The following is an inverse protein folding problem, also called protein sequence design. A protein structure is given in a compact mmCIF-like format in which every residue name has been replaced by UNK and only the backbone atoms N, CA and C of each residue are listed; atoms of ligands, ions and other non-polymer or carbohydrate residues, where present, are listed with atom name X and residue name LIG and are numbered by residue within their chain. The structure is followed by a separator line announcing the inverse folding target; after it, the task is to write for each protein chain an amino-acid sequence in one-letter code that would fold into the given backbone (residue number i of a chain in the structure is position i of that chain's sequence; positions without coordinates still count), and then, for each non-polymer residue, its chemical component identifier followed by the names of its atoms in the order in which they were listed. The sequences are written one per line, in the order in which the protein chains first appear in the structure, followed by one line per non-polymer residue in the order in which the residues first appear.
data_IF_891500683996
#
_entry.id   IF_891500683996
#
_cell.length_a   1.000
_cell.length_b   1.000
_cell.length_c   1.000
_cell.angle_alpha   90.00
_cell.angle_beta   90.00
_cell.angle_gamma   90.00
#
_symmetry.space_group_name_H-M   'P 1'
#
loop_
_entity.id
_entity.type
_entity.pdbx_description
1 polymer ?
#
# COMPACT_ATOMS: atom_id res chain seq x y z
N UNK A 1 25.45 -10.44 -1.71
CA UNK A 1 24.44 -10.75 -2.04
C UNK A 1 23.71 -10.31 -3.12
N UNK A 2 23.10 -10.25 -4.33
CA UNK A 2 22.04 -9.22 -5.28
C UNK A 2 21.03 -10.02 -5.37
N UNK A 3 19.68 -9.11 -5.03
CA UNK A 3 18.37 -9.67 -5.53
C UNK A 3 18.10 -8.97 -6.90
N UNK A 4 17.01 -9.40 -7.53
CA UNK A 4 15.69 -8.98 -8.13
C UNK A 4 14.57 -9.39 -7.18
N UNK A 5 13.95 -8.24 -6.57
CA UNK A 5 12.27 -7.84 -6.45
C UNK A 5 11.85 -7.72 -7.30
N UNK A 6 10.63 -8.64 -7.56
CA UNK A 6 9.15 -8.60 -7.88
C UNK A 6 7.90 -8.11 -6.98
N UNK A 7 6.98 -7.16 -6.97
CA UNK A 7 5.47 -6.57 -6.91
C UNK A 7 4.50 -6.74 -7.69
N UNK A 8 3.60 -7.04 -7.43
CA UNK A 8 2.53 -6.75 -7.94
C UNK A 8 1.10 -7.42 -7.71
N UNK A 9 1.17 -7.34 -6.07
CA UNK A 9 0.03 -7.54 -5.59
C UNK A 9 -1.25 -6.73 -5.18
N UNK A 10 -0.89 -5.65 -5.30
CA UNK A 10 -2.26 -4.79 -5.79
C UNK A 10 -2.33 -4.38 -7.13
N UNK A 11 -2.01 -2.68 -7.34
CA UNK A 11 -1.84 -2.27 -8.37
C UNK A 11 -0.75 -1.61 -8.90
N UNK A 12 0.02 -1.60 -8.04
CA UNK A 12 1.61 -1.32 -8.64
C UNK A 12 1.82 -2.11 -9.00
N UNK A 13 3.25 -1.98 -9.88
CA UNK A 13 4.01 -3.46 -10.42
C UNK A 13 5.24 -2.62 -10.83
N UNK A 14 6.35 -3.71 -9.82
CA UNK A 14 7.44 -3.35 -9.50
C UNK A 14 8.39 -4.51 -9.85
N UNK A 15 9.38 -4.04 -9.88
CA UNK A 15 10.71 -4.65 -10.07
C UNK A 15 11.96 -4.04 -9.08
N UNK A 16 13.01 -4.06 -8.15
CA UNK A 16 14.11 -3.58 -7.94
C UNK A 16 15.19 -4.56 -7.81
N UNK A 17 16.23 -4.03 -7.89
CA UNK A 17 17.55 -4.89 -7.94
C UNK A 17 18.35 -4.36 -6.10
N UNK A 18 17.79 -4.93 -5.16
CA UNK A 18 18.79 -4.61 -3.90
C UNK A 18 20.18 -5.67 -3.82
N UNK A 19 21.24 -5.14 -3.43
CA UNK A 19 22.88 -5.01 -3.37
C UNK A 19 22.95 -5.45 -1.20
N UNK A 20 23.24 -6.56 -0.99
CA UNK A 20 23.65 -7.07 0.43
C UNK A 20 25.03 -7.22 0.28
N UNK A 21 26.28 -6.65 1.02
CA UNK A 21 27.15 -6.83 1.54
C UNK A 21 27.59 -7.06 2.59
N UNK A 22 28.27 -8.24 3.46
CA UNK A 22 28.60 -8.63 4.42
C UNK A 22 29.37 -7.57 5.80
N UNK A 23 28.53 -7.17 6.43
CA UNK A 23 28.26 -5.73 7.70
C UNK A 23 28.27 -4.76 6.75
N UNK A 24 27.74 -4.32 6.05
CA UNK A 24 27.23 -3.53 5.22
C UNK A 24 25.87 -3.42 5.07
N UNK A 25 25.14 -2.06 5.21
CA UNK A 25 23.57 -1.88 4.79
C UNK A 25 23.23 -2.31 2.99
N UNK A 26 21.90 -2.93 3.51
CA UNK A 26 21.47 -2.99 1.84
C UNK A 26 21.30 -1.90 0.96
N UNK A 27 21.84 -2.23 -0.11
CA UNK A 27 21.79 -0.88 -1.10
C UNK A 27 20.67 -0.96 -2.17
N UNK A 28 19.84 -0.46 -2.92
CA UNK A 28 18.65 -0.39 -3.54
C UNK A 28 19.60 0.40 -4.55
N UNK A 29 19.80 -0.62 -5.54
CA UNK A 29 20.53 -0.22 -6.75
C UNK A 29 19.64 0.43 -8.44
N UNK A 30 18.71 0.16 -8.19
CA UNK A 30 17.35 0.92 -8.99
C UNK A 30 15.85 -0.17 -7.97
N UNK A 31 15.01 0.76 -8.86
CA UNK A 31 13.89 0.39 -8.12
C UNK A 31 12.37 1.71 -9.22
N UNK A 32 12.02 0.70 -10.12
CA UNK A 32 11.66 1.06 -11.12
C UNK A 32 9.91 0.51 -10.42
N UNK A 33 8.77 1.60 -10.74
CA UNK A 33 7.66 1.67 -9.61
C UNK A 33 6.37 2.03 -10.97
N UNK A 34 5.47 1.06 -11.84
CA UNK A 34 4.37 1.99 -12.60
C UNK A 34 3.31 1.16 -11.55
N UNK A 35 2.52 2.65 -11.42
CA UNK A 35 1.35 2.52 -11.09
C UNK A 35 -0.31 2.06 -12.54
N UNK A 36 -0.68 1.65 -11.37
CA UNK A 36 -2.38 2.01 -12.48
C UNK A 36 -3.43 2.56 -12.04
N UNK A 37 -2.96 3.70 -11.56
CA UNK A 37 -4.04 4.50 -10.61
C UNK A 37 -5.34 5.32 -11.65
N UNK A 38 -4.42 5.56 -13.20
CA UNK A 38 -5.24 5.61 -14.49
C UNK A 38 -6.23 4.82 -14.67
N UNK A 39 -5.51 3.59 -14.84
CA UNK A 39 -7.14 2.18 -15.21
C UNK A 39 -8.05 1.94 -14.63
N UNK A 40 -7.80 2.59 -13.36
CA UNK A 40 -8.81 2.14 -12.42
C UNK A 40 -9.89 3.29 -11.77
N UNK A 41 -9.62 4.19 -12.33
CA UNK A 41 -10.23 5.94 -12.15
C UNK A 41 -11.25 5.73 -12.28
N UNK A 42 -12.05 5.07 -13.26
CA UNK A 42 -13.29 5.02 -14.05
C UNK A 42 -14.16 4.53 -12.93
N UNK A 43 -13.95 3.09 -12.17
CA UNK A 43 -14.16 2.08 -11.34
C UNK A 43 -14.42 2.82 -9.87
N UNK A 44 -13.23 3.57 -9.44
CA UNK A 44 -13.38 4.18 -8.49
C UNK A 44 -12.95 3.24 -7.36
N UNK A 45 -11.88 2.75 -7.65
CA UNK A 45 -11.20 1.33 -6.72
C UNK A 45 -10.79 0.74 -7.68
N UNK A 46 -9.63 0.03 -7.06
CA UNK A 46 -9.00 -1.14 -8.07
C UNK A 46 -9.72 -2.70 -8.24
N UNK A 47 -9.69 -2.96 -9.64
CA UNK A 47 -10.32 -3.91 -10.34
C UNK A 47 -9.42 -4.88 -10.77
N UNK A 48 -9.39 -6.11 -9.65
CA UNK A 48 -8.49 -6.90 -9.55
C UNK A 48 -8.32 -7.72 -11.24
N UNK A 49 -9.31 -8.27 -11.88
CA UNK A 49 -8.94 -8.61 -13.17
C UNK A 49 -8.52 -7.47 -14.11
N UNK A 50 -8.07 -6.38 -14.23
CA UNK A 50 -7.79 -5.18 -14.73
C UNK A 50 -5.86 -4.96 -14.36
N UNK A 51 -5.93 -4.86 -13.20
CA UNK A 51 -4.69 -5.13 -12.36
C UNK A 51 -4.22 -6.22 -12.65
N UNK A 52 -4.44 -7.55 -12.50
CA UNK A 52 -3.95 -8.75 -12.97
C UNK A 52 -2.87 -8.46 -14.81
N UNK A 53 -4.15 -8.14 -15.35
CA UNK A 53 -3.78 -7.91 -16.91
C UNK A 53 -2.51 -6.97 -16.94
N UNK A 54 -2.74 -6.10 -16.34
CA UNK A 54 -1.52 -4.67 -16.45
C UNK A 54 -0.60 -5.61 -15.93
N UNK A 55 -0.23 -6.23 -14.67
CA UNK A 55 0.68 -6.59 -14.45
C UNK A 55 1.46 -8.03 -15.43
N UNK A 56 1.03 -8.49 -15.86
CA UNK A 56 0.99 -9.40 -16.60
C UNK A 56 2.13 -8.45 -17.94
N UNK A 57 0.93 -7.84 -18.59
CA UNK A 57 2.09 -6.65 -19.30
C UNK A 57 3.17 -5.75 -19.25
N UNK A 58 3.63 -5.33 -17.92
CA UNK A 58 4.07 -4.32 -17.21
C UNK A 58 5.43 -5.02 -16.80
N UNK A 59 5.68 -6.36 -16.10
CA UNK A 59 6.73 -6.73 -15.07
C UNK A 59 7.94 -7.05 -16.01
N UNK A 60 8.23 -7.91 -17.19
CA UNK A 60 9.02 -8.05 -17.77
C UNK A 60 9.53 -6.36 -18.14
N UNK A 61 9.08 -5.41 -18.82
CA UNK A 61 9.56 -4.02 -18.81
C UNK A 61 9.76 -3.43 -17.02
N UNK A 62 9.46 -3.89 -16.36
CA UNK A 62 10.08 -3.36 -15.19
C UNK A 62 11.59 -4.07 -14.87
N UNK A 63 11.70 -4.85 -14.98
CA UNK A 63 12.82 -5.93 -15.01
C UNK A 63 13.75 -5.11 -15.51
N UNK A 64 13.19 -5.52 -17.24
CA UNK A 64 14.64 -5.16 -17.75
C UNK A 64 14.78 -3.70 -17.74
N UNK A 65 14.14 -2.50 -17.35
CA UNK A 65 14.05 -1.02 -16.79
C UNK A 65 15.23 -1.08 -16.03
N UNK A 66 14.81 -2.29 -14.67
CA UNK A 66 15.41 -2.05 -13.73
C UNK A 66 17.02 -2.52 -13.33
N UNK A 67 16.91 -4.01 -14.57
CA UNK A 67 18.76 -3.93 -14.95
C UNK A 67 18.96 -2.74 -15.61
N UNK A 68 18.37 -2.01 -16.62
CA UNK A 68 19.40 -1.03 -17.37
C UNK A 68 19.69 0.02 -16.36
N UNK A 69 18.70 0.23 -15.36
CA UNK A 69 18.74 1.73 -14.29
C UNK A 69 20.19 0.95 -14.07
N UNK A 70 20.59 -0.22 -13.35
CA UNK A 70 21.69 -0.53 -12.34
C UNK A 70 22.75 -0.98 -13.37
N UNK A 71 22.75 -0.98 -14.61
CA UNK A 71 23.80 -1.38 -15.32
C UNK A 71 24.38 -2.50 -15.26
N UNK A 72 23.28 -3.65 -15.04
CA UNK A 72 23.06 -5.22 -14.96
C UNK A 72 22.58 -6.01 -15.67
N UNK A 73 22.89 -7.14 -15.75
CA UNK A 73 21.66 -8.37 -15.57
C UNK A 73 21.60 -9.25 -15.60
N UNK A 74 20.55 -9.87 -16.08
CA UNK A 74 20.35 -11.60 -15.28
C UNK A 74 21.86 -12.50 -14.72
N UNK A 75 22.19 -12.30 -15.21
CA UNK A 75 23.74 -12.82 -15.46
C UNK A 75 24.37 -12.87 -13.98
N UNK A 76 24.33 -11.56 -13.50
CA UNK A 76 25.01 -10.57 -12.39
C UNK A 76 23.98 -11.18 -11.31
N UNK A 77 22.71 -11.51 -11.02
CA UNK A 77 21.62 -11.70 -9.99
C UNK A 77 21.90 -12.84 -9.40
N UNK A 78 21.98 -12.72 -8.23
CA UNK A 78 22.48 -14.27 -7.43
C UNK A 78 20.87 -14.96 -6.92
N UNK A 79 19.36 -14.35 -7.17
CA UNK A 79 18.44 -14.75 -6.83
C UNK A 79 17.51 -13.93 -7.26
N UNK A 80 16.05 -14.33 -6.69
CA UNK A 80 14.90 -13.72 -6.97
C UNK A 80 13.92 -13.42 -5.77
N UNK A 81 13.23 -12.58 -5.31
CA UNK A 81 11.89 -12.22 -4.18
C UNK A 81 11.34 -11.75 -5.24
N UNK A 82 10.42 -12.43 -4.25
CA UNK A 82 8.65 -12.07 -4.82
C UNK A 82 7.81 -11.55 -4.28
N UNK A 83 6.87 -11.03 -3.95
CA UNK A 83 5.87 -10.74 -3.04
C UNK A 83 4.64 -11.97 -3.88
N UNK A 84 4.73 -12.87 -2.18
CA UNK A 84 3.57 -14.07 -2.61
C UNK A 84 2.51 -14.10 -1.68
N UNK A 85 2.03 -13.06 -1.50
CA UNK A 85 0.94 -12.65 -0.32
C UNK A 85 1.11 -11.91 0.96
N UNK A 86 -0.22 -11.82 1.25
CA UNK A 86 -1.17 -11.46 1.10
C UNK A 86 -1.32 -10.19 -0.20
N UNK A 87 -2.62 -10.29 -0.69
CA UNK A 87 -3.01 -9.13 -2.25
C UNK A 87 -4.04 -10.05 -2.85
N UNK A 88 -4.13 -8.93 -4.41
CA UNK A 88 -5.14 -9.86 -5.03
C UNK A 88 -4.99 -10.82 -6.11
N UNK A 89 -5.56 -12.18 -5.62
CA UNK A 89 -5.10 -13.39 -6.45
C UNK A 89 -4.34 -13.39 -7.89
N UNK A 90 -5.22 -12.71 -8.86
CA UNK A 90 -4.69 -12.82 -10.17
C UNK A 90 -2.87 -12.02 -10.51
N UNK A 91 -3.09 -10.81 -9.68
CA UNK A 91 -1.80 -9.80 -9.27
C UNK A 91 -0.83 -10.53 -8.77
N UNK A 92 -0.79 -11.28 -7.51
CA UNK A 92 0.13 -11.92 -7.19
C UNK A 92 0.63 -13.37 -7.36
N UNK A 93 -0.22 -14.16 -8.58
CA UNK A 93 0.44 -15.13 -9.21
C UNK A 93 0.59 -14.94 -10.50
N UNK A 94 0.62 -13.42 -11.32
CA UNK A 94 1.47 -12.68 -12.19
C UNK A 94 2.77 -12.34 -11.84
N UNK A 95 3.22 -11.99 -10.74
CA UNK A 95 4.52 -11.95 -10.03
C UNK A 95 5.15 -13.23 -9.95
N UNK A 96 4.21 -13.66 -9.12
CA UNK A 96 5.08 -15.32 -8.73
C UNK A 96 5.49 -16.07 -9.90
N UNK A 97 4.65 -16.16 -10.76
CA UNK A 97 5.09 -16.75 -12.29
C UNK A 97 5.83 -16.23 -13.05
N UNK A 98 6.55 -14.57 -13.02
CA UNK A 98 6.92 -13.94 -14.04
C UNK A 98 8.85 -14.69 -12.74
N UNK A 99 8.25 -14.37 -11.85
CA UNK A 99 9.80 -14.89 -10.64
C UNK A 99 10.28 -16.39 -11.03
N UNK A 100 8.89 -17.30 -11.13
CA UNK A 100 9.22 -18.72 -11.03
C UNK A 100 9.88 -18.89 -12.31
N UNK A 101 9.75 -18.37 -13.88
CA UNK A 101 9.96 -18.50 -14.93
C UNK A 101 11.65 -17.77 -15.03
N UNK A 102 12.04 -16.91 -14.47
CA UNK A 102 13.70 -16.39 -14.26
C UNK A 102 14.25 -17.10 -13.59
N UNK A 103 13.83 -17.69 -12.44
CA UNK A 103 14.44 -18.84 -11.95
C UNK A 103 14.32 -19.88 -11.86
N UNK A 104 13.34 -20.51 -12.85
CA UNK A 104 13.79 -22.18 -13.27
C UNK A 104 14.68 -21.67 -15.05
N UNK A 105 14.73 -20.79 -15.57
CA UNK A 105 15.60 -20.46 -17.20
C UNK A 105 16.75 -19.91 -16.33
N UNK A 106 17.33 -19.34 -15.13
CA UNK A 106 18.53 -19.23 -14.88
C UNK A 106 19.33 -20.32 -13.68
N UNK A 107 18.64 -21.05 -13.22
CA UNK A 107 18.58 -22.15 -12.20
C UNK A 107 19.10 -21.43 -11.00
N UNK A 108 18.58 -20.09 -10.51
CA UNK A 108 19.08 -18.94 -9.64
C UNK A 108 17.96 -19.40 -8.47
N UNK A 109 18.07 -18.99 -7.18
CA UNK A 109 17.12 -19.33 -5.88
C UNK A 109 15.82 -18.38 -6.10
N UNK A 110 14.74 -18.65 -5.25
CA UNK A 110 13.40 -18.13 -5.64
C UNK A 110 12.82 -17.65 -4.48
N UNK A 111 12.50 -16.35 -3.71
CA UNK A 111 11.98 -16.39 -2.42
C UNK A 111 10.82 -15.42 -2.29
N UNK A 112 10.05 -16.47 -1.88
CA UNK A 112 8.61 -15.82 -1.31
C UNK A 112 8.44 -15.05 -0.40
N UNK A 113 7.97 -13.49 -0.62
CA UNK A 113 8.10 -12.72 0.46
C UNK A 113 6.58 -12.46 1.12
N UNK A 114 6.39 -12.26 2.20
CA UNK A 114 4.96 -11.61 2.66
C UNK A 114 4.87 -10.01 2.28
N UNK A 115 4.13 -9.72 1.58
CA UNK A 115 3.81 -7.79 1.35
C UNK A 115 4.13 -7.55 2.71
N UNK A 116 2.92 -7.17 3.74
CA UNK A 116 3.06 -6.84 4.93
C UNK A 116 4.16 -7.20 5.68
N UNK A 117 5.13 -7.78 5.65
CA UNK A 117 6.38 -8.03 6.04
C UNK A 117 7.40 -7.10 5.19
N UNK A 118 6.91 -7.10 4.22
CA UNK A 118 8.09 -5.94 3.28
C UNK A 118 7.62 -4.51 3.86
N UNK A 119 6.55 -4.28 3.64
CA UNK A 119 6.38 -2.91 4.35
C UNK A 119 6.75 -2.67 6.11
N UNK A 120 6.62 -3.90 6.69
CA UNK A 120 7.53 -3.60 8.02
C UNK A 120 8.61 -3.49 8.32
N UNK A 121 9.52 -4.03 7.40
CA UNK A 121 10.98 -3.72 7.00
C UNK A 121 11.72 -2.88 6.49
N UNK A 122 10.75 -2.34 5.75
CA UNK A 122 11.21 -1.11 4.86
C UNK A 122 11.91 -0.31 5.69
N UNK A 123 11.68 0.35 7.21
CA UNK A 123 12.69 1.49 7.73
C UNK A 123 14.24 0.69 8.39
N UNK A 124 14.26 -0.70 7.73
CA UNK A 124 15.28 -1.00 8.41
C UNK A 124 16.23 -1.03 7.46
N UNK A 125 15.40 -1.01 5.43
CA UNK A 125 16.21 -0.68 4.57
C UNK A 125 16.69 0.79 4.32
N UNK A 126 15.98 1.39 4.81
CA UNK A 126 15.77 3.00 4.45
C UNK A 126 16.66 3.85 5.67
N UNK A 127 16.32 3.41 7.01
CA UNK A 127 16.70 4.26 8.22
C UNK A 127 17.52 3.90 9.53
N UNK A 128 17.97 2.62 9.45
CA UNK A 128 18.55 1.41 9.66
C UNK A 128 18.04 1.15 11.19
N UNK A 129 16.99 1.43 11.34
CA UNK A 129 15.90 0.94 12.61
C UNK A 129 16.26 0.01 13.33
N UNK A 130 16.68 -0.12 14.46
CA UNK A 130 17.45 -1.62 14.87
C UNK A 130 16.19 -1.66 15.83
N UNK A 131 16.08 -3.43 15.90
CA UNK A 131 15.30 -4.35 16.14
C UNK A 131 15.28 -4.08 17.83
N UNK A 132 14.24 -3.92 18.64
CA UNK A 132 12.75 -4.31 18.11
C UNK A 132 12.16 -3.13 18.11
N UNK A 133 11.11 -1.95 17.19
CA UNK A 133 10.47 -0.84 17.01
C UNK A 133 8.86 -1.96 16.59
N UNK A 134 8.18 -0.48 17.13
CA UNK A 134 6.90 -0.36 16.77
C UNK A 134 6.48 0.28 15.20
N UNK A 135 5.75 -0.61 14.77
CA UNK A 135 5.71 -0.20 13.35
C UNK A 135 3.67 0.56 13.19
N UNK A 136 3.49 1.28 12.77
CA UNK A 136 2.57 1.21 12.35
C UNK A 136 2.11 0.89 10.18
N UNK A 137 1.43 0.32 9.98
CA UNK A 137 1.25 -0.25 9.10
C UNK A 137 0.22 0.45 8.53
N UNK A 138 0.21 1.31 7.43
CA UNK A 138 -1.37 2.11 7.11
C UNK A 138 -1.57 2.22 5.27
N UNK A 139 -2.54 1.66 4.95
CA UNK A 139 -2.34 1.98 3.43
C UNK A 139 -3.47 1.71 3.12
N UNK A 140 -3.96 1.67 1.69
CA UNK A 140 -5.28 1.22 0.97
C UNK A 140 -6.39 0.50 1.73
N UNK A 141 -5.50 -0.69 2.20
CA UNK A 141 -5.95 -1.77 2.55
C UNK A 141 -6.01 -2.43 3.44
N UNK A 142 -4.92 -1.88 4.48
CA UNK A 142 -4.60 -2.26 5.71
C UNK A 142 -4.54 -0.98 6.51
N UNK A 143 -4.51 -1.63 8.02
CA UNK A 143 -4.31 -0.77 9.28
C UNK A 143 -4.09 -1.65 10.42
N UNK A 144 -2.48 -1.49 10.90
CA UNK A 144 -2.19 -2.45 12.20
C UNK A 144 -0.99 -1.78 13.13
N UNK A 145 -0.88 -2.68 14.25
CA UNK A 145 0.22 -2.02 15.10
C UNK A 145 0.95 -3.00 14.57
N UNK A 146 2.41 -3.15 14.53
CA UNK A 146 3.27 -4.28 14.96
C UNK A 146 4.25 -4.12 15.52
N UNK A 147 4.62 -4.87 16.46
CA UNK A 147 5.87 -4.75 17.23
C UNK A 147 6.90 -6.14 16.04
N UNK A 148 7.72 -5.18 15.38
CA UNK A 148 8.79 -6.00 14.91
C UNK A 148 10.52 -6.50 15.76
N UNK A 149 10.18 -7.80 16.34
CA UNK A 149 11.30 -8.40 16.86
C UNK A 149 12.57 -8.42 15.89
N UNK A 150 12.26 -9.08 14.81
CA UNK A 150 12.89 -9.58 13.76
C UNK A 150 12.33 -9.31 12.09
N UNK A 151 13.42 -9.91 11.18
CA UNK A 151 13.32 -9.92 10.18
C UNK A 151 11.96 -10.77 9.70
N UNK A 152 11.83 -11.97 10.54
CA UNK A 152 10.49 -13.01 10.81
C UNK A 152 9.40 -13.47 12.12
N UNK A 153 9.83 -12.49 12.60
CA UNK A 153 8.94 -11.91 13.66
C UNK A 153 7.98 -10.99 14.37
N UNK A 154 7.10 -10.97 13.89
CA UNK A 154 5.98 -9.99 13.88
C UNK A 154 5.27 -10.61 14.99
N UNK A 155 4.42 -9.43 16.11
CA UNK A 155 3.38 -9.34 17.13
C UNK A 155 2.38 -8.13 16.76
N UNK A 156 1.87 -8.83 16.16
CA UNK A 156 0.44 -7.87 15.76
C UNK A 156 -0.38 -7.27 17.27
N UNK A 157 -0.64 -6.27 17.43
CA UNK A 157 -1.02 -5.68 18.74
C UNK A 157 -2.44 -5.11 18.92
N UNK A 158 -2.12 -4.71 17.49
CA UNK A 158 -3.95 -4.29 17.06
C UNK A 158 -4.22 -3.99 15.82
N UNK A 159 -5.17 -3.60 15.53
CA UNK A 159 -5.48 -3.10 13.69
C UNK A 159 -7.24 -2.84 13.32
N UNK A 160 -7.29 -1.95 12.51
CA UNK A 160 -8.78 -2.01 12.02
C UNK A 160 -9.44 -3.39 12.26
N UNK A 161 -10.22 -3.11 12.88
CA UNK A 161 -11.54 -4.33 12.52
C UNK A 161 -12.77 -4.05 11.91
N UNK A 162 -12.21 -3.43 10.86
CA UNK A 162 -13.46 -2.77 9.51
C UNK A 162 -12.36 -2.45 8.49
N UNK A 163 -13.41 -1.05 7.58
CA UNK A 163 -12.12 -0.46 6.50
C UNK A 163 -11.26 -0.13 7.11
N UNK A 164 -9.95 -0.36 6.14
CA UNK A 164 -8.77 0.43 6.44
C UNK A 164 -9.07 2.20 6.24
N UNK A 165 -7.99 2.97 6.50
CA UNK A 165 -7.96 4.23 6.62
C UNK A 165 -8.30 4.99 5.21
N UNK A 166 -7.24 4.18 4.30
CA UNK A 166 -7.19 4.83 2.77
C UNK A 166 -8.85 4.22 2.23
N UNK A 167 -9.00 3.29 2.53
CA UNK A 167 -10.75 2.56 1.73
C UNK A 167 -11.67 3.61 2.60
N UNK A 168 -11.70 4.36 3.63
CA UNK A 168 -12.09 4.94 4.64
C UNK A 168 -12.18 6.43 3.89
N UNK A 169 -11.56 7.45 3.75
CA UNK A 169 -10.89 8.46 3.04
C UNK A 169 -11.60 8.38 1.77
N UNK A 170 -11.51 7.16 1.03
CA UNK A 170 -11.84 7.18 -0.68
C UNK A 170 -13.64 7.15 -0.82
N UNK A 171 -14.04 6.54 0.56
CA UNK A 171 -15.65 6.29 0.73
C UNK A 171 -15.68 7.43 1.01
N UNK A 172 -15.60 8.08 2.38
CA UNK A 172 -15.94 9.60 2.30
C UNK A 172 -15.45 10.71 1.07
N UNK A 173 -14.45 11.04 0.17
CA UNK A 173 -14.67 11.67 -0.45
C UNK A 173 -16.18 11.75 -1.39
N UNK A 174 -16.14 10.22 -1.84
CA UNK A 174 -16.75 9.86 -2.55
C UNK A 174 -18.42 10.37 -2.26
N UNK A 175 -18.46 10.34 -0.67
CA UNK A 175 -19.69 10.94 -0.51
C UNK A 175 -19.81 12.43 -0.59
N UNK A 176 -19.13 13.22 -0.24
CA UNK A 176 -18.85 14.49 -0.16
C UNK A 176 -18.57 15.53 -1.69
N UNK A 177 -18.13 14.16 -2.23
CA UNK A 177 -18.19 14.66 -3.83
C UNK A 177 -17.17 15.65 -4.03
N UNK A 178 -15.96 14.85 -3.50
CA UNK A 178 -14.42 14.92 -3.97
C UNK A 178 -13.97 14.30 -4.77
N UNK A 179 -13.07 14.35 -5.40
CA UNK A 179 -12.28 13.73 -6.98
C UNK A 179 -11.54 12.44 -6.06
N UNK A 180 -11.00 11.47 -6.88
CA UNK A 180 -10.39 10.02 -6.50
C UNK A 180 -8.87 10.87 -6.95
N UNK A 181 -8.01 10.38 -5.91
CA UNK A 181 -7.87 9.24 -4.62
C UNK A 181 -8.10 10.55 -3.58
N UNK A 182 -8.92 9.82 -2.64
CA UNK A 182 -9.78 10.69 -1.74
C UNK A 182 -9.32 11.19 -0.33
N UNK A 183 -8.40 10.11 -0.13
CA UNK A 183 -7.06 10.38 0.92
C UNK A 183 -6.19 12.35 0.43
N UNK A 184 -5.12 12.08 -0.28
CA UNK A 184 -5.02 13.85 -0.64
C UNK A 184 -6.27 14.70 -1.39
N UNK A 185 -7.50 14.13 -2.14
CA UNK A 185 -8.62 15.12 -1.95
C UNK A 185 -8.88 15.85 -0.52
N UNK A 186 -9.28 14.88 0.29
CA UNK A 186 -9.57 15.15 1.50
C UNK A 186 -8.56 15.91 2.45
N UNK A 187 -7.34 15.83 2.15
CA UNK A 187 -6.48 16.61 2.82
C UNK A 187 -6.34 18.23 2.45
N UNK A 188 -6.20 18.24 0.78
CA UNK A 188 -6.59 19.50 0.34
C UNK A 188 -7.39 20.43 0.58
N UNK A 189 -8.76 19.67 0.78
CA UNK A 189 -9.65 20.60 0.93
C UNK A 189 -9.72 20.74 2.65
N UNK A 190 -9.49 20.09 3.51
CA UNK A 190 -9.47 20.15 4.72
C UNK A 190 -8.23 21.46 5.02
N UNK A 191 -7.54 21.72 4.39
CA UNK A 191 -6.40 23.19 4.61
C UNK A 191 -7.49 24.68 4.83
N UNK A 192 -8.22 24.93 4.34
CA UNK A 192 -9.37 25.82 4.44
C UNK A 192 -10.81 25.44 4.87
N UNK A 193 -10.81 24.14 5.78
CA UNK A 193 -11.57 23.70 6.87
C UNK A 193 -11.68 24.35 8.32
N UNK A 194 -12.90 24.18 8.95
CA UNK A 194 -13.13 24.37 10.57
C UNK A 194 -12.99 22.98 10.91
N UNK A 195 -11.64 22.48 11.80
CA UNK A 195 -12.18 20.81 12.50
C UNK A 195 -12.92 20.67 13.55
N UNK A 196 -13.29 21.90 14.24
CA UNK A 196 -14.33 21.82 15.46
C UNK A 196 -15.74 22.22 14.72
N UNK A 197 -16.20 22.09 13.54
CA UNK A 197 -18.04 22.50 13.26
C UNK A 197 -18.47 21.17 13.24
N UNK A 198 -17.88 20.09 13.23
CA UNK A 198 -18.52 18.52 12.93
C UNK A 198 -17.87 17.86 14.16
N UNK A 199 -19.25 17.52 14.98
CA UNK A 199 -18.52 16.72 16.33
C UNK A 199 -18.44 15.27 15.79
N UNK A 200 -17.76 14.65 14.55
CA UNK A 200 -17.54 13.68 14.52
C UNK A 200 -16.89 12.19 15.83
N UNK A 201 -16.97 11.32 15.89
CA UNK A 201 -16.77 10.17 16.67
C UNK A 201 -15.04 10.00 16.42
N UNK A 202 -14.72 9.36 17.64
CA UNK A 202 -13.83 8.68 17.73
C UNK A 202 -13.60 7.38 17.70
N UNK A 203 -14.01 6.43 17.33
CA UNK A 203 -14.31 5.37 17.43
C UNK A 203 -13.27 4.20 18.07
N UNK A 204 -13.97 3.38 19.04
CA UNK A 204 -13.13 2.80 19.94
C UNK A 204 -11.99 3.52 21.01
N UNK A 205 -11.59 4.62 20.80
CA UNK A 205 -11.05 5.50 21.64
C UNK A 205 -10.85 4.99 23.13
N UNK A 206 -12.00 4.18 23.69
CA UNK A 206 -11.90 4.39 25.26
C UNK A 206 -11.47 2.78 25.45
N UNK A 207 -11.47 1.93 24.54
CA UNK A 207 -10.73 0.67 24.49
C UNK A 207 -9.32 0.16 25.49
N UNK A 208 -8.81 -0.48 25.67
CA UNK A 208 -7.86 -1.31 26.58
C UNK A 208 -6.88 -1.83 25.71
N UNK A 209 -7.49 -2.05 23.82
CA UNK A 209 -6.06 -2.68 22.98
C UNK A 209 -5.91 -1.51 22.18
N UNK A 210 -5.12 -1.88 21.10
CA UNK A 210 -5.01 -1.30 19.89
C UNK A 210 -5.78 -1.16 18.83
N UNK A 211 -7.07 -1.51 18.75
CA UNK A 211 -7.74 -1.94 17.74
C UNK A 211 -8.60 -0.63 17.41
N UNK A 212 -9.08 -0.69 16.29
CA UNK A 212 -9.51 0.78 15.39
C UNK A 212 -10.38 0.05 14.46
N UNK A 213 -11.19 1.27 14.23
CA UNK A 213 -12.58 1.54 13.25
C UNK A 213 -12.65 2.56 12.97
N UNK A 214 -13.35 2.51 11.28
CA UNK A 214 -13.46 3.89 10.74
C UNK A 214 -14.61 3.86 9.80
N UNK A 215 -15.54 2.23 9.71
CA UNK A 215 -16.93 2.22 9.40
C UNK A 215 -17.64 3.03 9.71
N UNK A 216 -17.44 3.31 11.28
CA UNK A 216 -18.44 4.29 12.33
C UNK A 216 -18.42 5.80 11.84
N UNK A 217 -17.08 6.43 11.36
CA UNK A 217 -16.77 7.61 11.03
C UNK A 217 -17.32 7.89 9.48
N UNK A 218 -17.40 7.21 8.73
CA UNK A 218 -17.87 6.86 7.47
C UNK A 218 -19.41 7.52 8.02
N UNK A 219 -19.95 6.41 8.57
CA UNK A 219 -21.80 6.42 8.62
C UNK A 219 -21.91 8.17 9.53
N UNK A 220 -21.32 8.86 10.06
CA UNK A 220 -20.99 9.86 10.72
C UNK A 220 -21.10 10.69 9.88
N UNK A 221 -20.31 10.95 9.07
CA UNK A 221 -19.93 11.62 7.82
C UNK A 221 -21.06 11.67 6.65
N UNK A 222 -21.55 10.77 6.60
CA UNK A 222 -22.87 10.29 5.96
C UNK A 222 -24.56 11.30 6.16
N UNK A 223 -24.21 11.29 7.81
CA UNK A 223 -25.40 11.64 8.42
C UNK A 223 -25.21 12.98 8.36
N UNK A 224 -24.12 13.64 8.82
CA UNK A 224 -23.61 14.91 8.66
C UNK A 224 -24.08 15.68 6.92
N UNK A 225 -23.65 14.92 6.34
CA UNK A 225 -23.70 15.22 4.87
C UNK A 225 -25.23 15.93 4.42
N UNK A 226 -25.85 14.37 5.23
CA UNK A 226 -27.20 14.79 4.85
C UNK A 226 -28.37 15.51 5.39
N UNK A 227 -27.92 15.92 6.82
CA UNK A 227 -28.06 17.08 7.64
C UNK A 227 -27.96 18.46 7.04
N UNK A 228 -26.41 18.41 6.31
CA UNK A 228 -26.17 19.55 5.78
C UNK A 228 -27.19 20.03 4.43
N UNK A 229 -26.98 19.02 3.21
CA UNK A 229 -27.98 19.21 2.49
C UNK A 229 -29.44 19.16 2.83
N UNK A 230 -30.11 18.98 3.67
CA UNK A 230 -31.58 18.82 4.13
C UNK A 230 -31.67 20.19 4.56
N UNK A 231 -30.73 21.02 5.80
CA UNK A 231 -30.83 22.40 5.96
C UNK A 231 -30.69 23.22 5.09
N UNK A 232 -29.69 23.08 4.13
CA UNK A 232 -29.35 24.39 3.21
C UNK A 232 -29.96 23.82 1.65
N UNK A 233 -30.14 22.45 1.19
CA UNK A 233 -30.35 22.38 0.00
C UNK A 233 -29.08 22.06 -1.08
N UNK A 234 -27.91 21.68 -0.39
CA UNK A 234 -26.59 21.35 -1.21
C UNK A 234 -25.42 21.43 -0.36
N UNK A 235 -24.27 20.73 -0.44
CA UNK A 235 -23.22 21.07 0.11
C UNK A 235 -22.51 22.28 -0.50
N UNK A 236 -22.07 23.24 0.01
CA UNK A 236 -21.10 24.34 -0.09
C UNK A 236 -19.76 23.45 -0.65
N UNK A 237 -18.59 24.55 -1.08
CA UNK A 237 -16.90 24.05 -1.02
C UNK A 237 -16.60 24.22 0.52
N UNK A 238 -17.55 25.32 1.32
CA UNK A 238 -16.98 25.02 2.56
C UNK A 238 -16.99 23.83 3.50
N UNK A 239 -18.39 23.62 3.56
CA UNK A 239 -19.05 22.02 4.06
C UNK A 239 -18.39 21.23 3.79
N UNK A 240 -17.72 20.68 2.42
CA UNK A 240 -16.90 20.05 1.89
C UNK A 240 -14.86 19.88 2.94
N UNK A 241 -15.36 21.58 3.22
CA UNK A 241 -13.58 21.18 4.03
C UNK A 241 -13.73 20.85 5.14
N UNK A 242 -14.67 21.76 5.72
CA UNK A 242 -14.92 21.41 7.39
C UNK A 242 -15.79 20.10 7.38
#
# INVERSE_FOLDING_TARGET
MLLLGLESSCDDTAAALVRQLPGQRALVLSSVVVGQTELHASFGGVVPEIAARAHAEKLDLCVEKALAEAALTLADVDGFAVTAGPGLIGGVLSGVMCAKGLSAATGKPLYGVNHLAGHALTPRLTDDVPYPYLMLLVSGGHCQFLLVHGPDRFERLGGTIDDAPGEAFDKVARLISLPQPGGPAIEQAAKAGDPKRFALPRPLLDRPDCDMSFSGLKTAVLRTRDKVIDEKGGLSVQDQAD
#
